data_IF_244171164982
#
_entry.id   IF_244171164982
#
_cell.length_a   1.000
_cell.length_b   1.000
_cell.length_c   1.000
_cell.angle_alpha   90.00
_cell.angle_beta   90.00
_cell.angle_gamma   90.00
#
_symmetry.space_group_name_H-M   'P 1'
#
loop_
_entity.id
_entity.type
_entity.pdbx_description
1 polymer ?
#
# COMPACT_ATOMS: atom_id res chain seq x y z
N UNK A 1 6.88 -3.86 -20.84
CA UNK A 1 5.74 -4.49 -20.24
C UNK A 1 5.35 -3.60 -19.75
N UNK A 2 4.46 -3.14 -18.82
CA UNK A 2 3.81 -2.54 -17.80
C UNK A 2 4.13 -2.94 -16.65
N UNK A 3 4.24 -5.06 -16.72
CA UNK A 3 4.57 -5.73 -15.55
C UNK A 3 5.06 -5.54 -14.19
N UNK A 4 5.83 -4.45 -13.84
CA UNK A 4 6.97 -3.94 -13.11
C UNK A 4 6.13 -3.11 -12.10
N UNK A 5 5.08 -2.74 -12.41
CA UNK A 5 3.86 -1.52 -11.49
C UNK A 5 3.12 -2.31 -11.34
N UNK A 6 3.17 -3.41 -10.84
CA UNK A 6 2.14 -4.55 -10.23
C UNK A 6 2.62 -5.24 -9.36
N UNK A 7 4.20 -5.22 -8.96
CA UNK A 7 4.48 -5.55 -7.40
C UNK A 7 5.98 -4.52 -7.27
N UNK A 8 5.34 -3.18 -7.97
CA UNK A 8 6.71 -2.45 -7.15
C UNK A 8 8.14 -2.31 -7.90
N UNK A 9 8.14 -2.84 -8.61
CA UNK A 9 9.56 -3.07 -9.58
C UNK A 9 10.65 -4.27 -9.58
N UNK A 10 11.10 -4.87 -10.37
CA UNK A 10 11.74 -5.39 -10.91
C UNK A 10 12.90 -5.60 -10.27
N UNK A 11 13.63 -6.39 -9.43
CA UNK A 11 14.88 -6.68 -8.91
C UNK A 11 15.98 -7.77 -9.12
N UNK A 12 16.89 -8.07 -9.90
CA UNK A 12 17.60 -9.26 -9.98
C UNK A 12 17.14 -10.50 -9.64
N UNK A 13 17.00 -10.69 -8.17
CA UNK A 13 16.51 -11.67 -7.04
C UNK A 13 14.98 -11.38 -6.97
N UNK A 14 14.32 -10.76 -7.89
CA UNK A 14 12.46 -10.94 -7.55
C UNK A 14 12.23 -12.37 -8.71
N UNK A 15 11.75 -13.66 -7.49
CA UNK A 15 11.19 -14.89 -7.64
C UNK A 15 10.24 -14.81 -8.87
N UNK A 16 10.35 -15.78 -10.01
CA UNK A 16 9.84 -15.51 -11.26
C UNK A 16 8.35 -16.23 -10.88
N UNK A 17 8.04 -16.23 -9.86
CA UNK A 17 6.18 -16.22 -9.33
C UNK A 17 5.59 -15.21 -8.92
N UNK A 18 6.70 -14.55 -8.49
CA UNK A 18 5.83 -12.76 -8.53
C UNK A 18 5.54 -12.38 -9.61
N UNK A 19 6.52 -12.59 -10.62
CA UNK A 19 6.03 -12.07 -11.89
C UNK A 19 4.72 -12.87 -12.61
N UNK A 20 4.44 -13.94 -12.69
CA UNK A 20 3.58 -14.95 -13.28
C UNK A 20 2.39 -14.74 -12.66
N UNK A 21 2.62 -14.70 -10.96
CA UNK A 21 1.10 -14.42 -10.45
C UNK A 21 0.43 -13.29 -10.79
N UNK A 22 1.26 -12.28 -10.94
CA UNK A 22 0.89 -11.15 -11.02
C UNK A 22 0.53 -10.59 -12.66
N UNK A 23 1.02 -11.39 -13.73
CA UNK A 23 0.59 -10.80 -14.93
C UNK A 23 -0.71 -12.12 -15.33
N UNK A 24 -0.64 -13.15 -14.32
CA UNK A 24 -1.80 -14.13 -15.12
C UNK A 24 -2.88 -13.54 -14.50
N UNK A 25 -2.63 -12.43 -13.33
CA UNK A 25 -4.39 -12.12 -13.06
C UNK A 25 -4.92 -11.13 -13.98
N UNK A 26 -4.14 -10.74 -14.85
CA UNK A 26 -4.24 -9.75 -15.57
C UNK A 26 -4.55 -10.37 -17.59
N UNK A 27 -3.99 -11.33 -18.07
CA UNK A 27 -4.19 -12.12 -18.55
C UNK A 27 -5.67 -13.30 -18.75
N UNK A 28 -6.43 -13.25 -17.48
CA UNK A 28 -7.46 -14.10 -17.61
C UNK A 28 -8.53 -12.85 -17.48
N UNK A 29 -8.37 -11.41 -16.70
CA UNK A 29 -9.66 -10.87 -17.11
C UNK A 29 -8.55 -9.56 -16.54
N UNK A 30 -8.98 -8.30 -16.89
CA UNK A 30 -8.80 -6.78 -15.93
C UNK A 30 -10.12 -6.26 -16.41
N UNK A 31 -10.26 -5.55 -15.31
CA UNK A 31 -12.20 -5.08 -14.73
C UNK A 31 -11.84 -3.51 -13.68
N UNK A 32 -12.47 -2.93 -13.85
CA UNK A 32 -11.90 -1.51 -13.33
C UNK A 32 -14.02 -1.03 -12.91
N UNK A 33 -13.55 -0.93 -11.57
CA UNK A 33 -14.62 -0.28 -10.44
C UNK A 33 -15.34 0.86 -10.79
N UNK A 34 -16.25 0.84 -11.20
CA UNK A 34 -17.23 2.25 -12.06
C UNK A 34 -17.12 3.68 -10.78
N UNK A 35 -17.47 3.54 -9.50
CA UNK A 35 -17.34 4.40 -8.23
C UNK A 35 -15.83 3.82 -6.79
N UNK A 36 -14.44 3.53 -8.19
CA UNK A 36 -13.11 3.54 -7.61
C UNK A 36 -13.39 2.55 -6.32
N UNK A 37 -12.02 2.28 -5.81
CA UNK A 37 -11.96 1.08 -5.21
C UNK A 37 -12.73 1.26 -3.69
N UNK A 38 -12.82 2.35 -3.23
CA UNK A 38 -13.90 2.40 -1.54
C UNK A 38 -15.43 1.44 -1.73
N UNK A 39 -15.32 1.52 -2.72
CA UNK A 39 -16.98 0.40 -2.99
C UNK A 39 -17.01 -1.25 -2.59
N UNK A 40 -15.36 -1.43 -2.69
CA UNK A 40 -15.03 -3.24 -2.05
C UNK A 40 -15.24 -2.87 -0.36
N UNK A 41 -14.43 -1.66 0.21
CA UNK A 41 -14.60 -1.64 1.69
C UNK A 41 -15.64 -1.54 1.85
N UNK A 42 -16.85 -0.41 1.31
CA UNK A 42 -18.18 -0.03 1.80
C UNK A 42 -19.13 -1.60 1.87
N UNK A 43 -19.24 -1.92 1.16
CA UNK A 43 -19.69 -3.43 0.86
C UNK A 43 -19.36 -4.55 1.97
N UNK A 44 -17.68 -4.32 2.72
CA UNK A 44 -17.25 -5.52 3.01
C UNK A 44 -17.58 -4.53 4.53
N UNK A 45 -17.67 -3.50 4.67
CA UNK A 45 -18.26 -2.63 6.11
C UNK A 45 -19.91 -3.01 6.42
N UNK A 46 -20.84 -3.10 5.40
CA UNK A 46 -22.43 -3.39 5.68
C UNK A 46 -22.21 -4.93 5.96
N UNK A 47 -21.25 -6.08 5.15
CA UNK A 47 -21.88 -6.93 5.89
C UNK A 47 -21.49 -7.29 6.69
N UNK A 48 -19.96 -6.44 7.12
CA UNK A 48 -19.56 -6.80 8.60
C UNK A 48 -20.47 -6.42 9.94
N UNK A 49 -21.08 -5.13 9.16
CA UNK A 49 -22.54 -4.59 10.70
C UNK A 49 -23.42 -5.55 10.23
N UNK A 50 -24.00 -6.06 8.99
CA UNK A 50 -24.99 -6.96 9.41
C UNK A 50 -24.55 -8.47 10.42
N UNK A 51 -23.67 -8.27 10.32
CA UNK A 51 -23.35 -9.51 11.36
C UNK A 51 -22.78 -9.40 12.62
N UNK A 52 -23.27 -7.67 13.04
CA UNK A 52 -23.20 -7.43 14.18
C UNK A 52 -21.72 -7.04 14.45
N UNK A 53 -20.74 -6.74 13.77
CA UNK A 53 -19.40 -6.62 13.99
C UNK A 53 -19.15 -4.85 14.53
N UNK A 54 -18.83 -4.46 15.30
CA UNK A 54 -18.14 -3.04 15.76
C UNK A 54 -17.00 -2.75 15.08
N UNK A 55 -17.20 -1.15 14.89
CA UNK A 55 -15.90 -0.61 13.73
C UNK A 55 -15.65 0.67 14.32
N UNK A 56 -14.28 0.46 14.63
CA UNK A 56 -13.83 2.20 15.67
C UNK A 56 -12.96 2.62 14.21
N UNK A 57 -12.89 3.66 14.68
CA UNK A 57 -12.28 4.56 13.73
C UNK A 57 -11.36 5.54 14.61
N UNK A 58 -10.56 6.13 13.71
CA UNK A 58 -9.15 6.79 14.68
C UNK A 58 -8.93 6.22 15.97
N UNK A 59 -8.74 4.79 15.90
CA UNK A 59 -8.41 4.05 17.04
C UNK A 59 -7.39 3.29 17.06
N UNK A 60 -6.59 4.22 17.24
CA UNK A 60 -4.89 3.28 16.97
C UNK A 60 -4.47 2.66 18.49
N UNK A 61 -3.98 1.57 17.76
CA UNK A 61 -3.45 0.44 18.31
C UNK A 61 -2.05 0.32 19.19
N UNK A 62 -2.14 0.65 19.92
CA UNK A 62 -0.47 1.05 20.72
C UNK A 62 -0.01 0.00 21.73
N UNK A 63 -0.65 -1.12 21.78
CA UNK A 63 0.11 -2.09 22.97
C UNK A 63 -0.88 -3.24 23.51
N UNK A 64 -0.12 -3.69 23.25
CA UNK A 64 -0.85 -5.30 23.91
C UNK A 64 -0.37 -5.60 25.58
N UNK A 65 -1.85 -5.93 26.54
CA UNK A 65 -1.06 -6.88 27.71
C UNK A 65 -1.11 -8.29 27.64
N UNK A 66 -0.27 -9.35 28.15
CA UNK A 66 0.01 -10.48 28.42
C UNK A 66 -0.35 -11.12 29.75
N UNK A 67 -0.99 -12.62 29.85
CA UNK A 67 -1.24 -13.04 30.42
C UNK A 67 0.04 -14.08 30.81
N UNK A 68 -0.21 -15.17 31.62
CA UNK A 68 1.04 -16.11 31.90
C UNK A 68 1.39 -17.11 30.34
N UNK A 69 0.37 -17.27 29.97
CA UNK A 69 0.13 -18.28 28.78
C UNK A 69 1.23 -18.03 27.13
N UNK A 70 1.76 -16.66 27.03
CA UNK A 70 2.47 -15.81 25.99
C UNK A 70 1.01 -15.94 25.01
N UNK A 71 -0.24 -15.32 25.70
CA UNK A 71 -1.26 -14.73 25.01
C UNK A 71 -1.66 -13.36 25.47
N UNK A 72 -2.26 -12.67 24.25
CA UNK A 72 -2.88 -11.43 24.73
C UNK A 72 -4.47 -11.23 25.08
N UNK A 73 -4.28 -10.92 26.50
CA UNK A 73 -5.35 -10.44 27.31
C UNK A 73 -6.07 -9.32 26.68
N UNK A 74 -5.75 -8.36 26.66
CA UNK A 74 -5.82 -6.76 26.10
C UNK A 74 -4.88 -6.14 25.28
N UNK A 75 -6.09 -5.08 24.12
CA UNK A 75 -5.57 -4.72 23.17
C UNK A 75 -5.77 -2.59 24.09
N UNK A 76 -4.63 -2.25 23.80
CA UNK A 76 -4.98 -0.84 24.33
C UNK A 76 -4.50 0.12 22.92
N UNK A 77 -5.69 1.18 23.36
CA UNK A 77 -5.44 2.17 21.97
C UNK A 77 -4.81 3.58 22.75
N UNK A 78 -4.06 4.12 21.99
CA UNK A 78 -3.50 5.84 22.30
C UNK A 78 -4.64 6.76 23.02
N UNK A 79 -6.08 6.31 22.65
CA UNK A 79 -7.22 7.27 23.54
C UNK A 79 -7.38 6.50 24.65
N UNK A 80 -6.67 5.77 25.50
CA UNK A 80 -6.96 5.10 26.13
C UNK A 80 -7.99 3.81 26.41
N UNK A 81 -8.53 3.29 25.89
CA UNK A 81 -9.59 2.21 25.05
C UNK A 81 -8.97 1.14 25.11
N UNK A 82 -9.68 0.28 26.34
CA UNK A 82 -8.51 -1.44 26.18
C UNK A 82 -10.24 -2.47 25.82
N UNK A 83 -9.39 -3.29 24.90
CA UNK A 83 -10.30 -4.20 24.08
C UNK A 83 -10.20 -5.47 24.59
N UNK A 84 -10.75 -6.33 24.81
CA UNK A 84 -10.52 -7.89 24.95
C UNK A 84 -11.18 -9.01 23.73
N UNK A 85 -10.77 -9.62 23.60
CA UNK A 85 -10.81 -10.90 22.41
C UNK A 85 -10.09 -12.23 22.97
N UNK A 86 -10.90 -13.27 22.42
CA UNK A 86 -10.36 -14.36 22.22
C UNK A 86 -9.48 -14.73 21.01
N UNK A 87 -9.33 -14.17 19.86
CA UNK A 87 -8.84 -13.98 18.99
C UNK A 87 -8.19 -12.87 18.43
N UNK A 88 -7.16 -12.40 18.09
CA UNK A 88 -6.81 -10.81 17.29
C UNK A 88 -6.63 -11.64 16.21
N UNK A 89 -6.47 -11.13 15.11
CA UNK A 89 -6.05 -10.48 13.96
C UNK A 89 -4.92 -9.30 13.54
N UNK A 90 -3.89 -9.26 13.17
CA UNK A 90 -3.45 -8.17 13.11
C UNK A 90 -3.58 -8.38 11.30
N UNK A 91 -3.78 -7.03 10.78
CA UNK A 91 -3.57 -6.63 9.14
C UNK A 91 -3.03 -5.27 9.17
N UNK A 92 -1.86 -4.72 10.32
CA UNK A 92 -0.60 -3.89 9.90
C UNK A 92 0.66 -4.42 9.63
N UNK A 93 1.59 -3.92 9.21
CA UNK A 93 2.76 -3.86 8.43
C UNK A 93 3.41 -4.65 9.95
N UNK A 94 4.34 -5.52 9.59
CA UNK A 94 4.87 -6.65 10.51
C UNK A 94 5.95 -6.02 11.38
N UNK A 95 6.58 -4.82 11.03
CA UNK A 95 7.66 -4.33 11.40
C UNK A 95 6.73 -3.78 12.63
N UNK A 96 5.59 -2.89 12.69
CA UNK A 96 4.66 -2.12 13.29
C UNK A 96 4.11 -3.14 14.35
N UNK A 97 3.81 -4.36 13.65
CA UNK A 97 3.28 -5.14 14.86
C UNK A 97 4.08 -5.59 15.80
N UNK A 98 5.26 -5.44 15.31
CA UNK A 98 6.85 -6.27 16.55
C UNK A 98 7.20 -4.93 17.57
N UNK A 99 6.32 -3.83 16.84
CA UNK A 99 6.84 -2.20 18.10
C UNK A 99 5.75 -2.27 18.85
N UNK A 100 4.19 -2.76 18.62
CA UNK A 100 3.61 -2.78 19.19
C UNK A 100 3.48 -4.00 20.69
N UNK A 101 3.60 -4.83 19.97
CA UNK A 101 3.77 -6.11 20.71
C UNK A 101 5.14 -6.17 21.56
N UNK A 102 5.95 -5.52 21.39
CA UNK A 102 7.12 -5.61 22.31
C UNK A 102 8.69 -7.17 21.93
N UNK A 103 9.12 -6.30 21.99
CA UNK A 103 10.11 -7.48 21.40
C UNK A 103 10.59 -8.58 22.19
N UNK A 104 10.12 -8.63 23.45
CA UNK A 104 10.19 -9.98 24.34
C UNK A 104 8.97 -10.68 23.61
N UNK A 105 8.31 -10.31 23.05
CA UNK A 105 7.05 -11.20 22.76
C UNK A 105 7.59 -11.92 21.88
N UNK A 106 8.24 -12.14 20.86
CA UNK A 106 8.91 -12.58 19.69
C UNK A 106 10.20 -13.64 19.57
N UNK A 107 10.60 -14.63 19.56
CA UNK A 107 11.53 -15.29 19.62
C UNK A 107 12.61 -14.48 18.70
N UNK A 108 13.91 -14.53 19.29
CA UNK A 108 15.20 -13.38 18.60
C UNK A 108 15.44 -14.00 17.20
N UNK A 109 15.44 -14.85 16.32
CA UNK A 109 15.70 -15.11 15.56
C UNK A 109 14.16 -14.91 13.97
N UNK A 110 13.28 -14.53 14.58
CA UNK A 110 12.15 -13.98 14.12
C UNK A 110 12.02 -12.68 14.02
N UNK A 111 12.43 -11.77 15.24
CA UNK A 111 12.77 -10.65 15.49
C UNK A 111 13.76 -9.70 14.42
N UNK A 112 14.34 -10.48 14.40
CA UNK A 112 16.27 -10.19 13.26
C UNK A 112 15.86 -10.49 12.13
N UNK A 113 15.28 -11.46 11.81
CA UNK A 113 14.85 -11.99 10.39
C UNK A 113 13.24 -10.19 9.95
N UNK A 114 12.52 -10.22 10.83
CA UNK A 114 11.33 -9.28 10.23
C UNK A 114 12.26 -7.88 9.96
N UNK A 115 13.03 -7.76 10.89
CA UNK A 115 14.12 -5.94 11.18
C UNK A 115 14.80 -6.14 9.98
N UNK A 116 15.28 -7.40 9.08
CA UNK A 116 15.97 -7.56 8.03
C UNK A 116 15.34 -7.51 6.97
N UNK A 117 14.08 -7.27 6.66
CA UNK A 117 13.67 -7.39 5.41
C UNK A 117 13.42 -5.98 4.73
N UNK A 118 13.62 -5.84 3.25
CA UNK A 118 13.64 -5.20 2.82
C UNK A 118 12.57 -4.52 1.93
N UNK A 119 12.17 -3.22 1.75
CA UNK A 119 10.81 -2.50 1.66
C UNK A 119 10.85 -2.70 0.61
N UNK A 120 9.46 -2.40 -0.56
CA UNK A 120 9.55 -2.17 -1.74
C UNK A 120 9.63 -1.18 -2.42
N UNK A 121 9.50 -0.42 -3.37
CA UNK A 121 9.27 0.85 -3.66
C UNK A 121 8.20 1.68 -3.37
N UNK A 122 8.74 2.76 -2.54
CA UNK A 122 7.08 4.01 -2.67
C UNK A 122 6.94 4.70 -4.08
N UNK A 123 5.95 5.25 -3.84
CA UNK A 123 5.76 5.86 -4.89
C UNK A 123 5.30 8.19 -4.21
N UNK A 124 5.39 8.24 -5.81
CA UNK A 124 4.68 9.68 -5.84
C UNK A 124 2.99 9.57 -6.28
N UNK A 125 1.67 10.09 -6.08
CA UNK A 125 1.08 9.79 -7.05
C UNK A 125 0.48 11.36 -7.15
N UNK A 126 0.13 12.08 -8.14
CA UNK A 126 -0.66 13.04 -9.23
C UNK A 126 -2.27 12.37 -9.44
N UNK A 127 -3.04 12.88 -8.31
CA UNK A 127 -5.06 13.34 -8.68
C UNK A 127 -4.84 14.12 -9.10
N UNK A 128 -5.60 13.94 -10.85
CA UNK A 128 -5.76 15.46 -11.38
C UNK A 128 -7.37 15.33 -11.12
N UNK A 129 -7.75 16.13 -10.78
CA UNK A 129 -9.50 16.66 -11.21
C UNK A 129 -9.26 17.57 -12.52
N UNK A 130 -10.34 17.14 -13.76
CA UNK A 130 -10.14 18.01 -14.67
C UNK A 130 -11.55 18.47 -15.13
N UNK A 131 -11.41 19.55 -15.69
CA UNK A 131 -12.88 20.35 -16.27
C UNK A 131 -13.39 19.09 -17.32
N UNK A 132 -14.95 19.25 -17.41
CA UNK A 132 -15.24 18.58 -18.07
C UNK A 132 -15.51 18.57 -19.80
N UNK A 133 -15.44 18.01 -19.94
CA UNK A 133 -15.57 17.42 -21.52
C UNK A 133 -14.03 17.66 -22.59
N UNK A 134 -13.17 17.64 -21.93
CA UNK A 134 -11.69 18.24 -22.36
C UNK A 134 -11.01 16.66 -22.59
N UNK A 135 -10.60 15.79 -21.70
CA UNK A 135 -10.13 14.53 -22.12
C UNK A 135 -10.44 13.83 -21.79
N UNK A 136 -10.57 13.14 -23.37
CA UNK A 136 -11.03 11.85 -23.18
C UNK A 136 -10.50 10.51 -22.25
N UNK A 137 -11.83 9.78 -22.35
CA UNK A 137 -11.58 8.52 -21.15
C UNK A 137 -11.06 7.39 -22.01
N UNK A 138 -9.61 6.38 -21.33
CA UNK A 138 -9.43 5.99 -21.91
C UNK A 138 -9.52 4.72 -21.08
N UNK A 139 -10.27 3.60 -21.66
CA UNK A 139 -10.14 2.38 -20.65
C UNK A 139 -9.65 1.21 -20.18
N UNK A 140 -7.86 1.91 -20.37
CA UNK A 140 -6.81 1.01 -20.42
C UNK A 140 -6.09 1.76 -19.57
N UNK A 141 -5.01 1.70 -18.90
CA UNK A 141 -4.13 2.48 -18.05
C UNK A 141 -2.75 2.17 -18.71
N UNK A 142 -2.06 3.55 -19.35
CA UNK A 142 -1.12 3.57 -19.81
C UNK A 142 0.29 3.13 -18.76
N UNK A 143 1.53 2.52 -19.86
CA UNK A 143 2.65 2.67 -18.73
C UNK A 143 3.68 3.20 -19.59
N UNK A 144 4.51 3.93 -18.92
CA UNK A 144 5.48 4.50 -19.88
C UNK A 144 6.79 4.37 -18.82
N UNK A 145 7.76 4.32 -19.50
CA UNK A 145 9.04 3.95 -18.47
C UNK A 145 10.43 5.30 -19.97
N UNK A 146 11.15 5.94 -19.23
CA UNK A 146 11.93 6.42 -19.77
C UNK A 146 13.14 5.57 -20.86
N UNK A 147 13.49 4.86 -20.73
CA UNK A 147 14.06 3.42 -21.40
C UNK A 147 14.18 2.27 -20.87
N UNK A 148 14.98 1.18 -21.75
CA UNK A 148 15.24 -0.11 -21.04
C UNK A 148 15.21 -0.06 -19.61
N UNK A 149 16.36 0.54 -19.29
CA UNK A 149 16.87 0.22 -17.96
C UNK A 149 15.92 0.70 -16.49
N UNK A 150 15.15 1.58 -16.99
CA UNK A 150 14.27 1.93 -16.07
C UNK A 150 12.86 1.26 -15.53
N UNK A 151 13.14 0.23 -16.27
CA UNK A 151 11.79 -1.19 -16.06
C UNK A 151 12.49 -2.11 -14.80
N UNK A 152 14.26 -1.89 -14.89
CA UNK A 152 14.29 -2.41 -13.80
C UNK A 152 15.12 -1.12 -12.48
N UNK A 153 15.15 -0.61 -12.66
CA UNK A 153 15.29 0.93 -12.13
C UNK A 153 14.75 1.84 -11.78
N UNK A 154 13.14 1.66 -11.86
CA UNK A 154 12.01 2.47 -11.26
C UNK A 154 12.06 3.39 -10.03
N UNK A 155 12.91 3.30 -8.93
CA UNK A 155 12.73 3.52 -7.46
C UNK A 155 14.66 4.47 -7.22
N UNK A 156 15.47 4.41 -8.62
CA UNK A 156 16.87 4.35 -8.27
C UNK A 156 16.79 5.27 -8.66
N UNK A 157 17.24 6.65 -8.93
CA UNK A 157 17.47 7.59 -10.36
C UNK A 157 18.47 9.29 -9.56
N UNK A 158 18.83 9.86 -9.98
CA UNK A 158 19.41 10.92 -9.47
C UNK A 158 18.45 11.55 -9.50
N UNK A 159 18.09 13.09 -8.79
CA UNK A 159 17.01 13.77 -8.37
C UNK A 159 16.77 14.29 -9.75
N UNK A 160 17.57 14.58 -10.75
CA UNK A 160 17.03 15.49 -11.73
C UNK A 160 16.60 14.68 -13.23
N UNK A 161 16.67 13.31 -12.77
CA UNK A 161 15.92 12.07 -13.75
C UNK A 161 14.62 11.74 -13.26
N UNK A 162 13.91 11.84 -12.13
CA UNK A 162 12.71 11.96 -12.02
C UNK A 162 11.94 12.50 -13.18
N UNK A 163 10.65 12.04 -13.61
CA UNK A 163 10.63 10.46 -13.41
C UNK A 163 11.20 9.47 -14.20
N UNK A 164 11.51 8.34 -13.66
CA UNK A 164 12.03 7.29 -14.77
C UNK A 164 11.31 6.21 -15.30
N UNK A 165 9.94 6.33 -14.94
CA UNK A 165 8.10 5.74 -15.39
C UNK A 165 7.48 6.20 -14.38
N UNK A 166 5.70 6.18 -15.49
CA UNK A 166 4.52 6.47 -14.76
C UNK A 166 3.74 5.53 -14.90
N UNK A 167 2.88 5.31 -14.64
CA UNK A 167 1.30 4.45 -14.64
C UNK A 167 -0.09 5.88 -14.61
N UNK A 168 -0.77 5.64 -15.62
CA UNK A 168 -1.51 6.57 -15.83
C UNK A 168 -2.88 5.79 -15.74
N UNK A 169 -3.87 6.18 -15.06
CA UNK A 169 -4.83 5.81 -14.80
C UNK A 169 -6.40 6.50 -14.91
N UNK A 170 -7.51 6.53 -15.09
CA UNK A 170 -8.84 6.66 -14.93
C UNK A 170 -9.68 5.99 -14.84
N UNK A 171 -10.31 6.49 -13.78
CA UNK A 171 -11.71 5.96 -13.40
C UNK A 171 -13.12 6.31 -14.60
N UNK A 172 -13.67 5.01 -14.51
CA UNK A 172 -14.57 5.22 -15.94
C UNK A 172 -15.69 6.87 -15.13
N UNK A 173 -15.96 7.41 -16.26
CA UNK A 173 -17.37 8.44 -15.96
C UNK A 173 -18.02 8.05 -15.91
N UNK A 174 -18.73 8.40 -15.21
CA UNK A 174 -20.45 8.22 -14.28
C UNK A 174 -21.55 8.16 -15.42
N UNK A 175 -21.68 9.47 -16.94
CA UNK A 175 -22.73 9.94 -17.51
C UNK A 175 -22.31 9.88 -19.01
N UNK A 176 -21.21 8.99 -18.89
CA UNK A 176 -20.84 9.20 -20.73
C UNK A 176 -19.22 8.60 -20.75
N UNK A 177 -19.02 7.86 -21.65
CA UNK A 177 -17.82 7.29 -21.69
C UNK A 177 -17.26 7.79 -22.79
N UNK A 178 -17.20 9.26 -22.93
CA UNK A 178 -15.81 9.34 -24.25
C UNK A 178 -15.01 10.83 -22.87
N UNK A 179 -15.28 11.27 -22.52
CA UNK A 179 -14.36 12.31 -21.42
C UNK A 179 -14.36 12.00 -20.18
N UNK A 180 -13.18 11.52 -19.15
CA UNK A 180 -13.30 11.95 -18.15
C UNK A 180 -13.07 12.78 -16.81
N UNK A 181 -13.48 13.04 -15.48
CA UNK A 181 -13.07 14.12 -15.29
C UNK A 181 -12.35 14.16 -14.05
N UNK A 182 -10.92 12.28 -14.21
CA UNK A 182 -10.06 12.57 -13.56
C UNK A 182 -8.94 11.62 -13.70
N UNK A 183 -8.00 11.82 -13.48
CA UNK A 183 -6.85 11.40 -13.94
C UNK A 183 -5.96 10.94 -12.52
N UNK A 184 -5.04 9.82 -12.67
CA UNK A 184 -4.45 9.69 -11.44
C UNK A 184 -3.49 9.52 -12.09
N UNK A 185 -1.51 9.71 -11.84
CA UNK A 185 -1.00 9.76 -12.53
C UNK A 185 0.51 9.02 -11.27
N UNK A 186 0.54 7.68 -11.16
CA UNK A 186 1.51 7.22 -10.19
C UNK A 186 3.04 7.04 -10.95
N UNK A 187 4.16 7.38 -9.85
CA UNK A 187 5.33 7.28 -10.08
C UNK A 187 6.06 6.73 -8.84
N UNK A 188 7.06 5.90 -9.31
CA UNK A 188 7.76 5.28 -7.91
C UNK A 188 8.93 6.88 -7.35
N UNK A 189 9.00 7.00 -6.23
CA UNK A 189 9.78 7.86 -5.38
C UNK A 189 11.15 7.30 -5.28
N UNK A 190 12.06 7.43 -4.98
CA UNK A 190 13.23 7.17 -3.70
C UNK A 190 12.82 8.20 -2.43
N UNK A 191 12.44 7.10 -1.60
CA UNK A 191 11.90 7.79 -0.07
C UNK A 191 13.41 8.36 0.24
N UNK A 192 14.47 8.64 0.06
CA UNK A 192 15.66 9.54 0.79
C UNK A 192 15.22 10.80 0.15
N UNK A 193 14.54 11.60 -0.83
CA UNK A 193 14.05 12.70 -1.34
C UNK A 193 13.66 13.18 0.00
N UNK A 194 12.68 12.63 0.63
CA UNK A 194 12.28 12.87 2.07
C UNK A 194 12.51 13.09 3.28
N UNK A 195 13.97 12.86 3.38
CA UNK A 195 14.46 12.13 4.47
C UNK A 195 14.54 13.52 5.64
N UNK A 196 14.23 14.54 4.85
CA UNK A 196 14.49 15.69 6.31
C UNK A 196 13.18 15.60 6.74
N UNK A 197 12.13 15.61 5.90
CA UNK A 197 10.42 15.30 7.35
C UNK A 197 10.32 13.86 7.68
N UNK A 198 11.26 12.53 7.56
CA UNK A 198 11.18 11.62 8.06
C UNK A 198 10.53 11.46 9.72
N UNK A 199 10.69 12.60 10.48
CA UNK A 199 10.68 12.57 11.81
C UNK A 199 9.12 13.59 11.57
N UNK A 200 8.34 14.07 11.02
CA UNK A 200 6.92 14.75 10.52
C UNK A 200 5.89 13.76 10.22
N UNK A 201 4.65 13.87 11.22
CA UNK A 201 3.60 13.10 10.70
C UNK A 201 2.30 13.90 10.61
N UNK A 202 1.35 13.65 9.81
CA UNK A 202 0.27 14.67 9.02
C UNK A 202 -0.75 13.97 8.70
N UNK A 203 -1.96 13.80 9.55
CA UNK A 203 -3.16 12.72 9.24
C UNK A 203 -4.41 13.63 9.57
N UNK A 204 -5.61 13.19 9.31
CA UNK A 204 -6.68 14.33 9.81
C UNK A 204 -6.52 14.27 11.10
N UNK A 205 -6.12 13.45 11.86
CA UNK A 205 -6.29 13.26 13.40
C UNK A 205 -4.94 13.91 14.31
N UNK A 206 -3.83 14.02 13.62
CA UNK A 206 -2.39 14.05 13.93
C UNK A 206 -1.88 15.68 12.39
N UNK A 207 -2.13 17.08 13.17
CA UNK A 207 -1.41 17.71 11.59
C UNK A 207 -0.34 18.32 12.40
N UNK A 208 0.81 17.98 12.32
CA UNK A 208 2.24 18.49 11.99
C UNK A 208 2.51 19.05 11.01
N UNK A 209 2.25 20.49 10.47
CA UNK A 209 2.07 20.82 8.61
C UNK A 209 3.97 20.62 8.59
N UNK A 210 4.14 19.95 7.43
CA UNK A 210 5.77 19.83 7.30
C UNK A 210 6.32 20.87 6.71
N UNK A 211 5.77 22.59 6.78
CA UNK A 211 5.92 23.46 6.00
C UNK A 211 5.85 24.16 5.14
N UNK A 212 6.20 25.03 4.15
CA UNK A 212 6.38 25.21 2.96
C UNK A 212 7.33 24.77 1.63
N UNK A 213 8.43 24.31 2.62
CA UNK A 213 9.36 23.70 2.02
C UNK A 213 8.81 22.50 1.40
N UNK A 214 8.14 22.07 2.47
CA UNK A 214 7.48 20.25 1.44
C UNK A 214 6.67 20.48 0.79
N UNK A 215 5.38 21.24 0.69
CA UNK A 215 4.80 22.11 0.00
C UNK A 215 5.20 22.44 -1.60
N UNK A 216 6.47 23.18 -1.54
CA UNK A 216 7.14 23.30 -2.98
C UNK A 216 7.95 21.99 -3.36
N UNK A 217 8.35 21.54 -2.19
CA UNK A 217 9.07 20.35 -3.16
C UNK A 217 7.70 19.55 -3.38
N UNK A 218 7.03 18.94 -3.32
CA UNK A 218 5.77 18.61 -4.01
C UNK A 218 4.96 18.71 -5.01
N UNK A 219 4.70 20.38 -5.19
CA UNK A 219 4.66 21.12 -6.83
C UNK A 219 5.41 21.22 -7.61
N UNK A 220 6.96 20.96 -7.06
CA UNK A 220 8.13 20.36 -8.18
C UNK A 220 7.72 19.38 -8.85
N UNK A 221 7.72 18.37 -8.01
CA UNK A 221 7.70 16.35 -8.37
C UNK A 221 6.51 16.85 -9.54
N UNK A 222 5.42 17.34 -8.67
CA UNK A 222 4.23 17.36 -9.67
C UNK A 222 4.09 17.82 -11.02
N UNK A 223 5.00 19.03 -11.28
CA UNK A 223 4.68 19.80 -12.59
C UNK A 223 6.15 19.14 -13.10
N UNK A 224 7.68 18.21 -12.74
CA UNK A 224 8.46 17.37 -12.92
C UNK A 224 7.78 16.11 -14.06
N UNK A 225 6.78 15.27 -13.28
CA UNK A 225 6.19 14.53 -13.64
C UNK A 225 5.13 15.29 -15.02
N UNK A 226 4.34 15.85 -14.66
CA UNK A 226 3.34 16.82 -15.81
C UNK A 226 4.00 16.91 -16.90
N UNK A 227 5.32 17.40 -17.08
CA UNK A 227 6.44 17.67 -18.33
C UNK A 227 6.36 16.26 -19.00
N UNK A 228 6.68 15.31 -18.16
CA UNK A 228 7.08 13.92 -18.99
C UNK A 228 5.86 13.84 -19.39
N UNK A 229 4.58 13.72 -18.75
CA UNK A 229 2.89 13.03 -19.09
C UNK A 229 2.50 14.11 -20.59
N UNK A 230 2.86 15.29 -20.40
CA UNK A 230 2.29 15.79 -21.22
C UNK A 230 2.91 16.04 -22.74
N UNK A 231 4.12 15.31 -23.22
CA UNK A 231 4.96 15.08 -23.96
C UNK A 231 3.81 14.45 -24.80
N UNK A 232 3.57 13.40 -24.44
CA UNK A 232 2.22 11.90 -24.87
C UNK A 232 0.91 12.68 -24.64
N UNK A 233 0.44 13.16 -23.92
CA UNK A 233 -1.17 13.81 -23.56
C UNK A 233 -0.89 15.25 -23.78
N UNK A 234 -0.60 15.84 -24.60
CA UNK A 234 -0.17 18.07 -24.66
C UNK A 234 -2.00 18.42 -24.03
N UNK A 235 -3.24 18.27 -24.47
CA UNK A 235 -4.02 19.00 -23.82
C UNK A 235 -3.85 18.64 -22.22
N UNK A 236 -3.48 17.27 -21.68
CA UNK A 236 -3.19 17.29 -20.27
C UNK A 236 -3.47 18.43 -19.63
N UNK A 237 -2.37 19.03 -19.82
CA UNK A 237 -2.26 20.33 -18.80
C UNK A 237 -3.58 21.25 -18.69
N UNK A 238 -3.76 21.75 -19.74
CA UNK A 238 -4.74 22.58 -19.88
C UNK A 238 -6.05 22.48 -19.15
N UNK A 239 -6.35 20.87 -19.21
CA UNK A 239 -8.15 20.32 -18.94
C UNK A 239 -7.43 20.49 -17.44
N UNK A 240 -6.62 20.57 -16.70
CA UNK A 240 -6.56 20.56 -15.07
C UNK A 240 -7.35 21.58 -14.35
N UNK A 241 -8.09 21.14 -13.46
CA UNK A 241 -8.78 22.19 -12.79
C UNK A 241 -8.10 22.30 -11.44
N UNK A 242 -7.98 21.50 -10.64
CA UNK A 242 -7.17 21.09 -9.53
C UNK A 242 -6.73 19.59 -9.31
N UNK A 243 -5.39 19.62 -8.69
CA UNK A 243 -4.52 18.48 -8.35
C UNK A 243 -4.22 17.96 -7.17
N UNK A 244 -3.91 17.34 -6.48
CA UNK A 244 -3.53 16.51 -5.21
C UNK A 244 -2.59 15.64 -5.65
N UNK A 245 -1.39 15.75 -4.36
CA UNK A 245 -0.64 14.73 -4.28
C UNK A 245 -0.43 14.07 -2.93
N UNK A 246 0.13 13.06 -3.58
CA UNK A 246 0.71 11.61 -2.15
C UNK A 246 2.27 11.48 -2.24
N UNK A 247 2.76 11.46 -1.33
CA UNK A 247 4.12 11.21 -1.26
C UNK A 247 4.79 10.20 -0.49
N UNK A 248 5.83 9.04 -0.22
CA UNK A 248 6.55 8.14 0.36
C UNK A 248 5.61 8.67 2.17
N UNK A 249 6.17 9.49 2.26
CA UNK A 249 5.06 10.30 3.27
C UNK A 249 4.10 9.96 3.68
N UNK A 250 2.93 10.26 2.98
CA UNK A 250 1.11 9.98 2.90
C UNK A 250 1.18 8.44 3.32
N UNK A 251 1.90 7.35 2.17
CA UNK A 251 1.50 6.06 2.41
C UNK A 251 2.06 5.67 3.63
N UNK A 252 3.42 6.27 4.24
CA UNK A 252 3.65 5.34 5.46
C UNK A 252 2.73 6.18 6.70
N UNK A 253 2.25 7.40 6.60
CA UNK A 253 1.17 8.38 7.84
C UNK A 253 -0.30 7.38 7.77
N UNK A 254 -0.70 7.06 6.44
CA UNK A 254 -2.05 6.85 6.34
C UNK A 254 -1.69 4.66 6.40
N UNK A 255 -1.16 4.43 5.87
CA UNK A 255 -1.43 2.65 5.44
C UNK A 255 -0.72 2.50 7.30
N UNK A 256 0.56 3.37 7.49
CA UNK A 256 1.62 2.88 8.73
C UNK A 256 2.63 2.00 8.36
N UNK A 257 3.05 1.99 6.76
CA UNK A 257 4.17 1.24 6.36
C UNK A 257 5.44 2.13 6.94
N UNK A 258 6.50 1.60 7.57
CA UNK A 258 8.05 2.77 8.20
C UNK A 258 8.04 3.25 7.09
N UNK A 259 8.17 3.03 6.01
CA UNK A 259 9.18 3.41 5.34
C UNK A 259 7.94 4.21 4.03
N UNK A 260 6.66 3.88 3.98
CA UNK A 260 6.07 4.17 3.03
C UNK A 260 5.70 3.51 1.72
N UNK A 261 6.32 2.01 1.51
CA UNK A 261 6.27 1.46 0.60
C UNK A 261 4.71 0.81 0.75
N UNK A 262 4.71 0.26 -1.33
CA UNK A 262 3.42 0.43 -1.69
C UNK A 262 2.78 -1.17 -0.98
N UNK A 263 4.03 -2.03 -1.63
CA UNK A 263 3.34 -3.35 -1.26
C UNK A 263 4.17 -4.60 -0.23
N UNK A 264 4.75 -3.35 0.57
CA UNK A 264 5.28 -4.64 2.11
C UNK A 264 6.74 -4.92 1.57
N UNK A 265 7.02 -5.76 1.96
CA UNK A 265 8.30 -6.59 1.39
C UNK A 265 8.92 -7.10 0.28
N UNK A 266 10.16 -6.77 -0.10
CA UNK A 266 10.54 -7.18 -1.41
C UNK A 266 11.21 -9.11 -1.05
N UNK A 267 10.34 -9.37 -2.35
CA UNK A 267 10.83 -11.06 -2.31
C UNK A 267 11.93 -11.21 -2.88
N UNK A 268 12.92 -12.51 -2.55
CA UNK A 268 14.12 -12.36 -2.88
C UNK A 268 14.17 -14.18 -3.28
N UNK A 269 14.62 -14.53 -4.17
CA UNK A 269 14.95 -15.80 -4.73
C UNK A 269 15.62 -16.66 -4.12
N UNK A 270 16.77 -15.87 -3.68
CA UNK A 270 17.95 -16.53 -2.56
C UNK A 270 17.54 -16.60 -1.05
N UNK A 271 16.39 -16.28 -0.92
CA UNK A 271 15.99 -16.25 0.95
C UNK A 271 14.70 -16.07 0.49
N UNK A 272 13.87 -17.22 -0.23
CA UNK A 272 12.31 -16.99 -0.58
C UNK A 272 11.96 -17.02 1.14
N UNK A 273 12.54 -17.75 1.79
CA UNK A 273 11.72 -18.09 3.57
C UNK A 273 11.56 -16.41 4.34
N UNK A 274 12.35 -15.70 3.75
CA UNK A 274 12.68 -14.47 4.85
C UNK A 274 11.44 -14.03 4.67
N UNK A 275 10.97 -13.49 3.28
CA UNK A 275 9.53 -12.84 3.41
C UNK A 275 8.15 -13.44 3.47
N UNK A 276 8.11 -14.45 4.34
CA UNK A 276 6.97 -15.47 3.76
C UNK A 276 6.95 -15.53 5.55
N UNK A 277 5.15 -15.57 5.86
CA UNK A 277 4.55 -15.15 7.46
C UNK A 277 3.55 -16.37 7.15
N UNK A 278 3.86 -16.47 8.24
CA UNK A 278 2.57 -17.98 8.43
C UNK A 278 1.32 -17.09 9.23
N UNK A 279 0.21 -17.06 8.91
CA UNK A 279 -1.28 -16.70 9.64
C UNK A 279 -1.11 -16.34 11.34
N UNK A 280 -0.70 -17.72 11.80
CA UNK A 280 -0.49 -18.31 13.01
C UNK A 280 0.79 -17.75 13.59
N UNK A 281 1.05 -16.67 14.76
CA UNK A 281 1.98 -16.21 15.35
C UNK A 281 2.32 -16.89 16.75
N UNK A 282 3.69 -16.86 16.88
CA UNK A 282 4.03 -17.54 18.20
C UNK A 282 3.51 -17.08 19.83
N UNK A 283 2.40 -15.90 19.05
CA UNK A 283 1.33 -15.68 20.55
C UNK A 283 0.32 -16.41 20.09
N UNK A 284 0.03 -17.45 20.99
CA UNK A 284 -1.09 -18.40 21.19
C UNK A 284 -2.59 -17.89 20.22
N UNK A 285 -2.57 -16.21 20.21
CA UNK A 285 -4.22 -16.11 20.03
C UNK A 285 -3.97 -14.53 18.78
N UNK A 286 -2.59 -14.48 18.32
CA UNK A 286 -2.72 -13.70 17.50
C UNK A 286 -2.17 -13.86 15.97
N UNK A 287 -2.93 -13.89 15.54
CA UNK A 287 -3.17 -13.92 14.06
C UNK A 287 -2.33 -13.00 12.99
N UNK A 288 -1.94 -13.13 11.86
CA UNK A 288 -1.06 -11.73 10.98
C UNK A 288 -2.10 -12.15 9.45
N UNK A 289 -2.67 -11.00 8.83
CA UNK A 289 -3.14 -11.09 7.51
C UNK A 289 -2.67 -10.19 6.72
N UNK A 290 -3.14 -10.02 5.63
CA UNK A 290 -2.92 -9.03 4.46
C UNK A 290 -1.32 -9.12 3.92
N UNK A 291 -1.22 -7.92 3.22
CA UNK A 291 -0.15 -8.09 2.35
C UNK A 291 1.56 -9.29 2.41
N UNK A 292 1.84 -8.89 3.91
CA UNK A 292 2.83 -9.52 4.54
C UNK A 292 2.72 -11.43 4.03
N UNK A 293 1.52 -11.61 4.55
CA UNK A 293 1.43 -13.12 4.55
C UNK A 293 1.33 -13.78 3.36
N UNK A 294 0.47 -13.61 1.88
CA UNK A 294 0.98 -13.94 1.17
C UNK A 294 1.41 -13.17 0.06
N UNK A 295 0.63 -12.27 -0.86
CA UNK A 295 1.10 -11.44 -1.56
C UNK A 295 0.37 -9.96 -1.85
N UNK A 296 0.73 -8.81 -1.79
CA UNK A 296 0.25 -8.02 -2.19
C UNK A 296 -1.07 -7.75 -3.43
N UNK A 297 -1.77 -6.80 -3.71
CA UNK A 297 -3.08 -6.66 -4.01
C UNK A 297 -4.07 -7.55 -4.04
N UNK A 298 -5.14 -6.91 -4.35
CA UNK A 298 -6.71 -7.49 -3.77
C UNK A 298 -6.32 -8.89 -3.95
N UNK A 299 -6.63 -9.64 -4.47
CA UNK A 299 -6.20 -11.14 -5.62
C UNK A 299 -5.19 -11.30 -4.03
N UNK A 300 -3.93 -10.87 -3.49
CA UNK A 300 -3.23 -11.52 -2.29
C UNK A 300 -3.51 -11.50 -1.30
N UNK A 301 -4.38 -10.27 -0.93
CA UNK A 301 -5.03 -10.31 0.43
C UNK A 301 -5.75 -11.01 1.07
N UNK A 302 -6.89 -10.99 -0.24
CA UNK A 302 -8.24 -11.74 -0.35
C UNK A 302 -8.02 -13.50 0.13
N UNK A 303 -6.60 -13.92 -0.34
CA UNK A 303 -5.81 -15.51 -0.33
C UNK A 303 -5.32 -15.26 1.26
N UNK A 304 -4.62 -14.12 1.54
CA UNK A 304 -3.90 -14.08 2.98
C UNK A 304 -5.22 -14.32 4.12
N UNK A 305 -6.55 -13.47 3.79
CA UNK A 305 -7.30 -12.94 4.72
C UNK A 305 -8.27 -15.08 4.48
N UNK A 306 -8.60 -15.61 3.48
CA UNK A 306 -8.98 -16.93 3.62
C UNK A 306 -7.69 -17.83 4.58
N UNK A 307 -6.65 -17.89 4.00
CA UNK A 307 -5.60 -18.93 4.78
C UNK A 307 -5.68 -18.64 6.53
N UNK A 308 -5.66 -17.34 6.88
CA UNK A 308 -5.91 -16.75 8.22
C UNK A 308 -7.30 -17.35 9.13
N UNK A 309 -8.34 -17.30 7.88
CA UNK A 309 -9.20 -17.58 8.38
C UNK A 309 -9.08 -19.41 8.88
N UNK A 310 -8.89 -19.92 7.64
CA UNK A 310 -8.77 -21.08 7.76
C UNK A 310 -7.78 -21.98 8.81
N UNK A 311 -6.57 -21.22 8.97
CA UNK A 311 -5.67 -21.43 10.33
C UNK A 311 -6.82 -21.68 11.68
N UNK A 312 -7.37 -20.13 11.76
CA UNK A 312 -8.17 -19.72 12.86
C UNK A 312 -9.11 -20.92 13.52
N UNK A 313 -9.97 -21.19 12.18
CA UNK A 313 -10.92 -21.99 12.80
C UNK A 313 -10.21 -23.49 12.98
N UNK A 314 -9.42 -24.10 12.48
CA UNK A 314 -8.46 -25.34 12.93
C UNK A 314 -8.16 -25.16 14.14
N UNK A 315 -7.62 -24.28 14.25
CA UNK A 315 -7.03 -24.01 16.06
C UNK A 315 -7.61 -23.58 17.43
N UNK A 316 -9.30 -23.40 16.35
CA UNK A 316 -10.55 -23.05 17.62
C UNK A 316 -10.76 -24.52 17.39
N UNK A 317 -10.73 -25.59 16.84
CA UNK A 317 -11.74 -26.92 16.54
C UNK A 317 -12.66 -26.85 15.99
N UNK A 318 -13.21 -25.98 15.21
CA UNK A 318 -14.53 -25.52 14.16
C UNK A 318 -14.13 -26.53 12.74
N UNK A 319 -13.13 -27.15 12.44
CA UNK A 319 -13.10 -27.99 11.41
C UNK A 319 -11.93 -29.02 12.08
#
# INVERSE_FOLDING_TARGET
SGASFLYAGVTPQTPLYVHTLSVNSYIQSAYRLTKGGSQITDLLIRELQRYGAHLYRQTEVVAFSYGSEQQITAVHTKQGQTFRATHIISAIDVKQLLQIAGKQAFKPSFYKRVQGLQPTASAFSLHLVLKPNIFPYLPYNIYWFKDNDSVYNTAQYATNDFPLSYMLSMNPPKDSREYTDNVTILTYMNANELQRWQNSFTTNTEGNPRGNQYEVFKQQRAMDLLDVVAQQFPTLKSAIAHYYTSTPLTYRDYIGNPTGALYGYKKNANHIMESVFMPQTHIKNLYVTGQSVAMHGLVGVTISAVLTYQILMRSSGFL
#
